data_IF_093582964847
#
_entry.id   IF_093582964847
#
_cell.length_a   1.000
_cell.length_b   1.000
_cell.length_c   1.000
_cell.angle_alpha   90.00
_cell.angle_beta   90.00
_cell.angle_gamma   90.00
#
_symmetry.space_group_name_H-M   'P 1'
#
loop_
_entity.id
_entity.type
_entity.pdbx_description
1 polymer ?
#
# COMPACT_ATOMS: atom_id res chain seq x y z
N UNK A 1 12.23 1.05 -9.17
CA UNK A 1 11.62 1.66 -7.93
C UNK A 1 11.49 0.92 -6.81
N UNK A 2 11.10 1.86 -5.37
CA UNK A 2 11.24 1.40 -4.57
C UNK A 2 10.04 1.50 -3.97
N UNK A 3 9.19 0.89 -2.31
CA UNK A 3 7.81 1.43 -1.94
C UNK A 3 7.93 2.96 -1.19
N UNK A 4 8.57 3.58 -1.20
CA UNK A 4 8.53 5.02 -0.69
C UNK A 4 8.55 6.13 -2.08
N UNK A 5 9.09 5.24 -2.79
CA UNK A 5 8.90 5.86 -4.49
C UNK A 5 7.07 6.12 -4.61
N UNK A 6 6.52 4.57 -4.98
CA UNK A 6 5.54 4.39 -4.93
C UNK A 6 4.71 5.07 -4.28
N UNK A 7 4.68 5.18 -3.11
CA UNK A 7 3.84 5.60 -2.02
C UNK A 7 3.86 7.08 -2.68
N UNK A 8 4.67 7.63 -2.89
CA UNK A 8 4.69 9.12 -3.14
C UNK A 8 4.63 9.70 -4.41
N UNK A 9 4.45 9.02 -5.20
CA UNK A 9 4.15 8.55 -6.60
C UNK A 9 2.45 7.95 -6.86
N UNK A 10 1.85 7.57 -5.79
CA UNK A 10 0.40 7.45 -6.23
C UNK A 10 -0.59 8.25 -5.34
N UNK A 11 0.39 8.60 -3.96
CA UNK A 11 -0.10 9.84 -3.11
C UNK A 11 -0.92 11.34 -3.99
N UNK A 12 -0.62 12.04 -4.35
CA UNK A 12 -0.67 13.17 -5.22
C UNK A 12 -2.13 12.48 -5.91
N UNK A 13 -2.61 11.74 -6.40
CA UNK A 13 -3.66 10.93 -7.12
C UNK A 13 -4.60 10.62 -6.30
N UNK A 14 -4.16 10.93 -5.34
CA UNK A 14 -5.69 10.90 -3.82
C UNK A 14 -6.39 12.22 -3.11
N UNK A 15 -5.74 13.54 -3.84
CA UNK A 15 -6.19 14.68 -3.59
C UNK A 15 -7.71 14.69 -3.77
N UNK A 16 -7.98 14.50 -4.51
CA UNK A 16 -9.52 14.32 -4.97
C UNK A 16 -10.37 13.67 -4.35
N UNK A 17 -10.02 12.79 -3.88
CA UNK A 17 -10.63 11.74 -2.48
C UNK A 17 -11.20 12.45 -1.58
N UNK A 18 -12.29 12.23 -0.95
CA UNK A 18 -12.89 12.58 0.25
C UNK A 18 -11.64 12.20 1.32
N UNK A 19 -12.00 13.00 2.29
CA UNK A 19 -11.11 13.42 3.72
C UNK A 19 -10.89 12.06 4.49
N UNK A 20 -12.08 11.05 4.63
CA UNK A 20 -11.81 10.05 4.65
C UNK A 20 -11.35 8.64 4.65
N UNK A 21 -11.61 8.34 3.01
CA UNK A 21 -10.38 7.85 2.21
C UNK A 21 -9.51 8.45 1.90
N UNK A 22 -8.73 9.25 2.13
CA UNK A 22 -7.30 9.99 1.96
C UNK A 22 -6.89 9.32 3.58
N UNK A 23 -7.39 9.54 4.83
CA UNK A 23 -6.67 9.14 6.19
C UNK A 23 -6.62 7.74 6.21
N UNK A 24 -7.84 7.33 5.35
CA UNK A 24 -7.61 5.43 5.15
C UNK A 24 -6.34 5.16 4.49
N UNK A 25 -6.00 5.68 3.10
CA UNK A 25 -5.11 5.04 2.39
C UNK A 25 -3.17 5.60 3.33
N UNK A 26 -3.78 6.40 3.81
CA UNK A 26 -2.37 6.79 4.81
C UNK A 26 -1.94 5.99 5.55
N UNK A 27 -2.99 5.98 6.44
CA UNK A 27 -3.10 4.63 7.86
C UNK A 27 -2.73 3.48 6.87
N UNK A 28 -2.79 2.89 5.92
CA UNK A 28 -2.53 1.40 5.01
C UNK A 28 -1.01 1.64 4.78
N UNK A 29 -0.71 3.07 4.01
CA UNK A 29 0.96 3.35 4.25
C UNK A 29 1.87 3.24 5.51
N UNK A 30 1.23 3.94 6.59
CA UNK A 30 1.39 3.63 7.66
C UNK A 30 1.92 2.26 8.11
N UNK A 31 1.13 1.33 8.07
CA UNK A 31 0.91 0.38 8.74
C UNK A 31 2.28 -0.42 8.01
N UNK A 32 1.87 -0.70 6.25
CA UNK A 32 3.08 -0.96 5.35
C UNK A 32 4.21 -0.52 5.79
N UNK A 33 4.46 0.55 5.98
CA UNK A 33 6.12 0.71 6.24
C UNK A 33 6.27 0.61 7.91
N UNK A 34 5.60 0.16 8.97
CA UNK A 34 6.24 -0.42 10.06
C UNK A 34 6.94 -1.55 10.07
N UNK A 35 6.60 -2.32 8.44
CA UNK A 35 6.94 -3.71 8.57
C UNK A 35 7.68 -3.50 7.02
N UNK A 36 7.97 -2.68 6.62
CA UNK A 36 8.66 -2.47 5.03
C UNK A 36 9.78 -1.29 5.26
N UNK A 37 10.92 -0.90 4.63
CA UNK A 37 11.82 0.33 4.64
C UNK A 37 10.59 0.94 3.89
N UNK A 38 11.15 2.43 3.72
CA UNK A 38 10.86 2.92 2.39
C UNK A 38 11.72 2.43 1.50
N UNK A 39 12.70 2.24 1.42
CA UNK A 39 14.24 1.91 0.54
C UNK A 39 13.81 0.22 0.19
N UNK A 40 12.69 -0.65 0.51
CA UNK A 40 12.57 -1.73 -0.06
C UNK A 40 12.41 -1.48 -1.27
N UNK A 41 12.93 -2.31 -2.55
CA UNK A 41 12.77 -2.61 -3.85
C UNK A 41 11.01 -3.18 -3.98
N UNK A 42 10.61 -2.58 -5.06
CA UNK A 42 9.26 -3.06 -5.10
C UNK A 42 9.40 -4.55 -5.75
N UNK A 43 10.25 -5.32 -6.27
CA UNK A 43 10.61 -6.48 -6.61
C UNK A 43 10.18 -7.42 -5.15
N UNK A 44 10.85 -6.72 -4.65
CA UNK A 44 10.56 -7.60 -2.84
C UNK A 44 9.67 -7.33 -1.93
N UNK A 45 8.50 -6.62 -2.46
CA UNK A 45 7.22 -6.10 -1.83
C UNK A 45 6.58 -7.18 -2.01
N UNK A 46 6.51 -8.06 -1.66
CA UNK A 46 5.74 -9.35 -1.72
C UNK A 46 3.83 -9.14 -0.68
N UNK A 47 2.92 -8.58 -1.28
CA UNK A 47 1.36 -8.58 -0.84
C UNK A 47 0.87 -9.89 0.48
N UNK A 48 1.85 -11.22 -0.32
CA UNK A 48 0.66 -12.15 0.91
C UNK A 48 1.87 -11.75 2.31
N UNK A 49 2.85 -11.53 2.34
CA UNK A 49 3.75 -11.43 3.40
C UNK A 49 3.58 -10.25 4.30
N UNK A 50 2.97 -9.14 3.71
CA UNK A 50 2.20 -8.01 4.15
C UNK A 50 1.60 -8.39 4.82
N UNK A 51 0.45 -9.12 4.14
CA UNK A 51 -0.73 -9.89 4.56
C UNK A 51 -0.67 -10.27 5.86
N UNK A 52 0.34 -11.58 6.02
CA UNK A 52 0.66 -12.18 7.14
C UNK A 52 0.87 -11.48 8.24
N UNK A 53 2.06 -10.09 7.93
CA UNK A 53 2.16 -9.20 9.32
C UNK A 53 1.52 -8.41 9.66
N UNK A 54 0.20 -7.95 9.03
CA UNK A 54 -0.51 -7.58 9.32
C UNK A 54 -1.89 -8.00 10.11
N UNK A 55 -1.85 -8.89 9.59
CA UNK A 55 -2.89 -10.18 10.55
C UNK A 55 -2.33 -10.24 12.12
N UNK A 56 -0.75 -10.44 12.21
CA UNK A 56 0.04 -10.92 12.98
C UNK A 56 -0.20 -9.99 14.41
N UNK A 57 0.12 -8.50 13.69
CA UNK A 57 -0.09 -7.51 14.30
C UNK A 57 -1.27 -7.21 15.18
N UNK A 58 -2.53 -8.20 15.01
CA UNK A 58 -3.30 -8.08 15.87
C UNK A 58 -4.79 -7.39 14.73
N UNK A 59 -3.82 -6.67 13.81
CA UNK A 59 -5.47 -6.27 12.37
C UNK A 59 -6.58 -7.57 11.79
N UNK A 60 -7.68 -6.06 12.57
CA UNK A 60 -8.92 -7.21 11.56
C UNK A 60 -8.56 -7.72 10.29
N UNK A 61 -9.72 -9.25 9.83
CA UNK A 61 -8.89 -9.52 8.46
C UNK A 61 -9.46 -8.48 7.51
N UNK A 62 -10.82 -8.06 7.77
CA UNK A 62 -11.26 -7.71 6.73
C UNK A 62 -10.60 -5.96 6.48
N UNK A 63 -10.02 -5.79 7.31
CA UNK A 63 -9.11 -3.88 6.89
C UNK A 63 -8.02 -4.70 6.28
N UNK A 64 -7.08 -6.10 6.62
CA UNK A 64 -6.05 -6.63 6.04
C UNK A 64 -6.40 -6.83 4.34
N UNK A 65 -7.47 -7.26 4.18
CA UNK A 65 -8.18 -7.68 3.34
C UNK A 65 -7.91 -6.66 2.02
N UNK A 66 -8.60 -5.35 2.50
CA UNK A 66 -8.77 -3.88 1.88
C UNK A 66 -7.61 -3.73 1.56
N UNK A 67 -7.17 -3.34 2.67
CA UNK A 67 -5.36 -2.87 2.48
C UNK A 67 -4.99 -3.74 1.06
N UNK A 68 -4.56 -5.13 1.19
CA UNK A 68 -4.00 -6.08 0.08
C UNK A 68 -4.78 -5.54 -1.15
N UNK A 69 -6.05 -5.32 -0.91
CA UNK A 69 -6.64 -5.20 -2.58
C UNK A 69 -5.89 -4.08 -3.02
N UNK A 70 -5.62 -2.80 -2.09
CA UNK A 70 -5.67 -1.48 -2.50
C UNK A 70 -4.37 -1.40 -3.23
N UNK A 71 -3.40 -2.40 -2.35
CA UNK A 71 -2.18 -2.53 -3.18
C UNK A 71 -2.10 -3.48 -3.99
N UNK A 72 -2.95 -4.20 -4.58
CA UNK A 72 -3.38 -4.72 -5.56
C UNK A 72 -2.98 -4.08 -6.65
N UNK A 73 -4.02 -2.92 -6.51
CA UNK A 73 -4.47 -1.94 -7.93
C UNK A 73 -3.47 -1.14 -7.78
N UNK A 74 -2.11 -0.62 -6.56
CA UNK A 74 -1.94 0.64 -6.80
C UNK A 74 -0.64 -0.35 -7.86
N UNK A 75 -0.42 -1.17 -7.49
CA UNK A 75 1.28 -2.04 -8.17
C UNK A 75 0.62 -2.40 -9.43
N UNK A 76 -0.93 -2.57 -10.10
CA UNK A 76 -0.93 -2.94 -11.60
C UNK A 76 -0.96 -1.79 -12.06
N UNK A 77 -1.62 -0.50 -11.67
CA UNK A 77 -1.64 0.64 -12.19
C UNK A 77 0.07 1.21 -13.13
N UNK A 78 0.77 0.24 -12.05
CA UNK A 78 2.22 0.78 -12.83
C UNK A 78 2.29 -0.22 -14.49
N UNK A 79 1.69 -0.80 -14.48
CA UNK A 79 1.76 -2.10 -15.46
C UNK A 79 1.00 -1.16 -16.86
N UNK A 80 -0.10 -0.19 -16.36
CA UNK A 80 -1.00 0.21 -17.51
C UNK A 80 -0.04 1.15 -17.80
N UNK A 81 0.43 1.89 -17.18
CA UNK A 81 1.16 2.90 -17.66
C UNK A 81 2.22 2.93 -18.34
N UNK A 82 2.61 2.03 -18.56
CA UNK A 82 4.34 1.67 -19.48
C UNK A 82 3.85 1.59 -20.59
N UNK A 83 2.58 1.24 -21.36
CA UNK A 83 2.34 0.96 -22.24
C UNK A 83 1.76 1.94 -23.22
#
# INVERSE_FOLDING_TARGET
MTLGELIDWHRPKLEDESVGVRRSWEEMFTYTLKHYSRSTPLETFALQILSQRLAASGMHQQIVDGYVKRWHAVLASLYDNEA
#
